data_IF_059549734974
#
_entry.id   IF_059549734974
#
_cell.length_a   1.000
_cell.length_b   1.000
_cell.length_c   1.000
_cell.angle_alpha   90.00
_cell.angle_beta   90.00
_cell.angle_gamma   90.00
#
_symmetry.space_group_name_H-M   'P 1'
#
loop_
_entity.id
_entity.type
_entity.pdbx_description
1 polymer ?
#
# COMPACT_ATOMS: atom_id res chain seq x y z
N UNK A 1 -5.60 -21.70 2.57
CA UNK A 1 -6.92 -21.16 1.96
C UNK A 1 -7.43 -20.07 3.17
N UNK A 2 -7.69 -18.65 2.50
CA UNK A 2 -8.23 -17.70 3.31
C UNK A 2 -9.51 -18.48 4.27
N UNK A 3 -9.06 -17.79 5.72
CA UNK A 3 -10.53 -17.65 6.50
C UNK A 3 -11.05 -17.01 6.86
N UNK A 4 -12.14 -16.47 6.85
CA UNK A 4 -12.84 -15.36 7.85
C UNK A 4 -12.35 -14.72 8.50
N UNK A 5 -11.65 -15.28 9.67
CA UNK A 5 -10.56 -15.02 10.35
C UNK A 5 -9.36 -14.36 10.24
N UNK A 6 -8.92 -14.70 9.28
CA UNK A 6 -7.83 -13.98 8.62
C UNK A 6 -8.15 -12.69 7.77
N UNK A 7 -9.28 -12.50 7.26
CA UNK A 7 -9.77 -11.49 6.18
C UNK A 7 -10.06 -10.31 7.36
N UNK A 8 -11.40 -11.13 8.76
CA UNK A 8 -11.63 -10.08 9.56
C UNK A 8 -10.20 -9.20 10.10
N UNK A 9 -9.28 -10.14 10.18
CA UNK A 9 -8.20 -9.44 11.26
C UNK A 9 -7.23 -8.13 9.93
N UNK A 10 -7.22 -8.54 8.81
CA UNK A 10 -6.16 -7.98 7.73
C UNK A 10 -7.06 -7.00 7.48
N UNK A 11 -8.55 -6.35 7.39
CA UNK A 11 -9.22 -5.25 7.27
C UNK A 11 -9.14 -4.42 8.63
N UNK A 12 -9.33 -5.07 9.89
CA UNK A 12 -9.17 -4.75 11.19
C UNK A 12 -8.01 -3.64 11.17
N UNK A 13 -6.92 -4.52 10.60
CA UNK A 13 -5.18 -3.82 11.07
C UNK A 13 -5.20 -2.62 9.50
N UNK A 14 -5.79 -2.69 8.56
CA UNK A 14 -5.97 -1.80 7.82
C UNK A 14 -7.00 -0.44 8.39
N UNK A 15 -8.02 -0.93 8.89
CA UNK A 15 -9.11 0.21 9.44
C UNK A 15 -8.12 1.17 10.63
N UNK A 16 -7.76 0.13 11.23
CA UNK A 16 -6.47 0.66 12.76
C UNK A 16 -5.41 1.53 11.71
N UNK A 17 -4.55 1.41 10.66
CA UNK A 17 -3.93 2.27 9.97
C UNK A 17 -4.57 3.26 9.24
N UNK A 18 -5.41 3.51 8.68
CA UNK A 18 -6.23 4.60 8.20
C UNK A 18 -6.75 5.89 9.02
N UNK A 19 -7.31 4.70 10.40
CA UNK A 19 -7.10 5.76 11.54
C UNK A 19 -6.08 6.58 11.93
N UNK A 20 -5.19 5.98 11.90
CA UNK A 20 -3.63 6.33 12.43
C UNK A 20 -3.45 7.45 11.47
N UNK A 21 -3.19 7.04 9.87
CA UNK A 21 -3.23 8.36 9.04
C UNK A 21 -3.66 9.64 9.06
N UNK A 22 -5.39 9.36 9.55
CA UNK A 22 -5.95 10.37 9.97
C UNK A 22 -5.77 11.50 10.84
N UNK A 23 -4.59 10.95 11.72
CA UNK A 23 -3.84 11.84 12.73
C UNK A 23 -2.86 12.20 12.56
N UNK A 24 -2.03 11.84 11.37
CA UNK A 24 -0.69 12.09 11.07
C UNK A 24 -0.33 13.56 10.23
N UNK A 25 -0.25 14.40 10.70
CA UNK A 25 -0.19 15.82 10.24
C UNK A 25 0.75 15.41 8.89
N UNK A 26 1.64 14.64 8.85
CA UNK A 26 2.28 14.89 7.79
C UNK A 26 1.88 13.96 6.26
N UNK A 27 0.52 13.40 6.38
CA UNK A 27 0.06 13.11 5.39
C UNK A 27 -0.92 13.76 4.67
N UNK A 28 -1.41 12.89 3.46
CA UNK A 28 -1.77 14.12 2.61
C UNK A 28 -3.20 13.04 2.39
N UNK A 29 -4.21 13.71 1.42
CA UNK A 29 -5.28 12.26 0.98
C UNK A 29 -5.16 11.34 0.35
N UNK A 30 -3.98 12.21 -0.55
CA UNK A 30 -2.70 11.12 -1.61
C UNK A 30 -2.28 9.75 -1.03
N UNK A 31 -2.00 10.21 -0.02
CA UNK A 31 -1.04 9.22 0.37
C UNK A 31 -2.25 7.65 1.20
N UNK A 32 -3.31 8.49 1.64
CA UNK A 32 -4.70 7.41 1.93
C UNK A 32 -4.91 6.60 0.94
N UNK A 33 -5.05 7.56 0.02
CA UNK A 33 -5.82 6.87 -1.60
C UNK A 33 -4.45 5.95 -1.66
N UNK A 34 -3.28 6.04 -1.81
CA UNK A 34 -2.48 5.18 -1.92
C UNK A 34 -2.26 4.42 -1.53
N UNK A 35 -2.48 4.19 0.12
CA UNK A 35 -2.27 3.42 0.48
C UNK A 35 -4.08 2.15 0.78
N UNK A 36 -4.64 3.08 0.16
CA UNK A 36 -6.07 2.02 -0.09
C UNK A 36 -5.89 1.36 -1.14
N UNK A 37 -5.72 1.79 -2.44
CA UNK A 37 -4.79 1.36 -3.90
C UNK A 37 -4.09 -0.08 -3.11
N UNK A 38 -2.73 -0.01 -2.37
CA UNK A 38 -1.67 -0.92 -2.24
C UNK A 38 -2.99 -2.12 -1.66
N UNK A 39 -4.16 -1.82 0.02
CA UNK A 39 -4.37 -2.77 1.00
C UNK A 39 -5.60 -3.69 -1.12
N UNK A 40 -6.04 -3.04 -1.78
CA UNK A 40 -6.51 -3.63 -2.74
C UNK A 40 -5.55 -4.75 -3.25
N UNK A 41 -4.54 -4.19 -4.10
CA UNK A 41 -3.37 -4.69 -3.88
C UNK A 41 -2.96 -6.57 -3.31
N UNK A 42 -2.69 -5.83 -2.31
CA UNK A 42 -2.68 -6.75 -0.97
C UNK A 42 -3.71 -7.81 -0.65
N UNK A 43 -5.40 -7.49 -0.98
CA UNK A 43 -6.21 -8.82 -1.13
C UNK A 43 -6.44 -9.40 -2.10
N UNK A 44 -5.74 -8.84 -3.25
CA UNK A 44 -6.22 -9.53 -5.03
C UNK A 44 -5.21 -10.60 -4.81
N UNK A 45 -3.67 -10.65 -3.79
CA UNK A 45 -2.56 -11.49 -3.62
C UNK A 45 -3.08 -12.73 -2.71
N UNK A 46 -3.86 -12.52 -2.39
CA UNK A 46 -5.11 -13.28 -1.29
C UNK A 46 -4.06 -13.24 0.40
N UNK A 47 -3.52 -11.50 0.52
CA UNK A 47 -3.04 -11.33 1.87
C UNK A 47 -2.27 -11.53 1.48
N UNK A 48 -0.69 -11.90 1.21
CA UNK A 48 0.02 -12.60 1.01
C UNK A 48 1.52 -11.33 0.70
N UNK A 49 2.52 -11.36 1.53
CA UNK A 49 2.86 -10.02 1.27
C UNK A 49 4.91 -10.96 1.70
N UNK A 50 5.66 -10.22 0.34
CA UNK A 50 5.76 -9.08 0.03
C UNK A 50 4.25 -9.44 -1.52
N UNK A 51 3.74 -8.57 -2.02
CA UNK A 51 2.87 -9.04 -3.43
C UNK A 51 3.57 -7.57 -4.40
N UNK A 52 3.35 -7.79 -5.47
CA UNK A 52 4.07 -7.08 -6.99
C UNK A 52 2.96 -5.82 -6.84
N UNK A 53 3.62 -4.85 -7.19
CA UNK A 53 2.71 -3.71 -7.77
C UNK A 53 3.60 -3.17 -9.27
N UNK A 54 2.34 -2.44 -9.45
CA UNK A 54 3.68 -1.60 -11.13
C UNK A 54 2.69 -0.33 -10.76
N UNK A 55 3.11 1.05 -11.18
CA UNK A 55 2.53 2.23 -11.48
C UNK A 55 1.52 1.96 -12.02
N UNK A 56 1.87 1.43 -13.24
CA UNK A 56 0.30 1.75 -14.03
C UNK A 56 -0.80 1.04 -13.29
N UNK A 57 -0.64 -0.33 -12.49
CA UNK A 57 -1.70 -0.75 -12.00
C UNK A 57 -1.99 0.01 -10.56
N UNK A 58 -1.19 1.20 -9.82
CA UNK A 58 -1.44 1.86 -8.79
C UNK A 58 -2.05 3.33 -8.93
N UNK A 59 -1.54 3.67 -10.12
CA UNK A 59 -1.79 5.27 -9.96
C UNK A 59 -3.04 5.26 -10.46
N UNK A 60 -3.81 4.34 -11.65
CA UNK A 60 -5.41 4.46 -11.68
C UNK A 60 -6.34 4.38 -10.60
N UNK A 61 -6.07 3.42 -9.62
CA UNK A 61 -6.61 2.46 -8.41
C UNK A 61 -6.93 3.88 -7.64
N UNK A 62 -5.35 4.61 -7.17
CA UNK A 62 -5.00 5.43 -5.99
C UNK A 62 -5.71 7.10 -6.60
N UNK A 63 -6.09 7.41 -7.98
CA UNK A 63 -6.21 8.58 -8.54
C UNK A 63 -5.29 9.36 -8.91
N UNK A 64 -4.21 9.10 -8.33
CA UNK A 64 -2.90 9.79 -8.35
C UNK A 64 -2.65 9.28 -10.38
N UNK A 65 -2.51 10.94 -10.64
CA UNK A 65 -2.58 11.12 -12.25
C UNK A 65 -0.64 11.50 -12.61
N UNK A 66 -0.23 12.35 -11.20
CA UNK A 66 1.22 12.92 -11.34
C UNK A 66 2.38 11.43 -10.90
N UNK A 67 2.99 11.50 -11.57
CA UNK A 67 4.00 10.25 -11.46
C UNK A 67 5.35 10.64 -10.43
N UNK A 68 5.35 11.96 -9.98
CA UNK A 68 6.41 12.70 -9.59
C UNK A 68 5.73 12.38 -8.15
N UNK A 69 4.05 12.80 -7.88
CA UNK A 69 3.33 12.42 -6.87
C UNK A 69 3.41 11.51 -6.20
N UNK A 70 2.93 9.91 -7.34
CA UNK A 70 3.34 8.79 -7.07
C UNK A 70 4.34 8.49 -6.01
N UNK A 71 5.40 8.48 -6.67
CA UNK A 71 6.56 8.27 -5.88
C UNK A 71 7.26 8.68 -4.92
N UNK A 72 6.79 10.22 -4.64
CA UNK A 72 6.53 11.13 -3.48
C UNK A 72 5.72 10.27 -2.51
N UNK A 73 4.79 10.00 -2.98
CA UNK A 73 3.66 9.63 -1.40
C UNK A 73 4.74 8.19 -1.64
N UNK A 74 4.52 6.94 -2.28
CA UNK A 74 5.30 5.69 -1.79
C UNK A 74 6.78 6.11 -1.32
N UNK A 75 7.70 7.17 -1.39
CA UNK A 75 8.70 6.93 -0.76
C UNK A 75 8.37 7.38 0.90
N UNK A 76 7.60 8.62 1.08
CA UNK A 76 7.05 8.92 2.67
C UNK A 76 5.91 7.89 3.08
N UNK A 77 5.55 6.95 2.36
CA UNK A 77 4.73 5.93 2.84
C UNK A 77 6.43 4.79 3.90
N UNK A 78 6.92 5.03 2.80
CA UNK A 78 8.05 4.30 3.73
C UNK A 78 8.89 5.05 4.47
N UNK A 79 8.93 5.72 4.55
CA UNK A 79 9.84 7.05 5.61
C UNK A 79 8.97 6.96 6.81
N UNK A 80 7.51 6.78 6.67
CA UNK A 80 6.63 6.92 7.93
C UNK A 80 6.01 6.14 8.33
N UNK A 81 6.48 4.61 8.57
CA UNK A 81 6.37 3.34 8.67
C UNK A 81 5.15 2.62 8.42
N UNK A 82 4.42 2.61 7.11
CA UNK A 82 3.53 2.60 6.82
C UNK A 82 3.56 1.06 6.06
N UNK A 83 4.75 1.48 5.05
CA UNK A 83 4.93 0.08 4.02
C UNK A 83 6.85 -0.42 4.23
N UNK A 84 6.75 -1.29 3.35
CA UNK A 84 8.28 -1.61 2.94
C UNK A 84 7.99 -1.56 1.49
N UNK A 85 9.19 -1.16 0.72
CA UNK A 85 9.17 -1.23 -0.42
C UNK A 85 10.87 -1.63 -1.46
N UNK A 86 10.53 -2.69 -2.13
CA UNK A 86 11.21 -3.08 -2.51
C UNK A 86 11.52 -2.82 -4.18
N UNK A 87 12.12 -2.10 -4.94
CA UNK A 87 12.16 -1.39 -6.20
C UNK A 87 12.69 -2.37 -7.24
N UNK A 88 12.33 -2.56 -8.36
CA UNK A 88 11.99 -3.55 -9.53
C UNK A 88 13.02 -2.45 -10.46
N UNK A 89 13.88 -3.04 -11.03
CA UNK A 89 14.40 -2.30 -12.09
C UNK A 89 13.85 -2.76 -13.72
N UNK A 90 13.11 -4.12 -13.58
CA UNK A 90 12.50 -4.63 -14.70
C UNK A 90 10.84 -4.54 -14.31
N UNK A 91 10.30 -4.08 -15.43
CA UNK A 91 8.85 -3.22 -15.62
C UNK A 91 8.23 -4.76 -15.77
N UNK A 92 8.52 -5.99 -15.88
CA UNK A 92 7.73 -6.75 -16.28
C UNK A 92 7.26 -7.57 -15.16
N UNK A 93 8.36 -7.75 -14.21
CA UNK A 93 8.10 -7.97 -12.70
C UNK A 93 7.15 -7.06 -11.76
N UNK A 94 7.57 -5.69 -11.80
CA UNK A 94 6.88 -4.38 -10.69
C UNK A 94 7.74 -4.74 -9.30
N UNK A 95 7.22 -3.71 -8.99
CA UNK A 95 8.07 -3.56 -7.92
C UNK A 95 7.57 -4.61 -6.25
N UNK A 96 8.37 -4.91 -5.55
CA UNK A 96 7.72 -5.25 -4.50
C UNK A 96 7.24 -4.43 -3.15
N UNK A 97 6.10 -4.64 -2.39
CA UNK A 97 5.34 -4.24 -1.36
C UNK A 97 5.70 -4.80 -0.22
N UNK A 98 6.26 -4.81 0.86
CA UNK A 98 5.78 -5.95 2.04
C UNK A 98 4.46 -4.81 2.86
N UNK A 99 3.45 -5.36 2.81
CA UNK A 99 2.64 -5.22 4.27
C UNK A 99 3.00 -5.12 5.10
N UNK A 100 2.42 -4.90 6.16
CA UNK A 100 2.37 -4.23 7.49
C UNK A 100 2.36 -5.81 8.44
N UNK A 101 3.96 -6.20 8.55
CA UNK A 101 3.74 -7.35 9.30
C UNK A 101 4.26 -6.87 10.82
N UNK A 102 3.68 -7.06 12.01
CA UNK A 102 4.10 -6.79 13.07
C UNK A 102 5.23 -5.66 13.10
N UNK A 103 5.31 -4.82 13.15
CA UNK A 103 6.24 -3.37 12.89
C UNK A 103 5.84 -2.67 14.69
#
# INVERSE_FOLDING_TARGET
MLTQKKVAAEIADYCKAVSRMGKDQRLMATHVSLYTALFIHFQRNAFISPFPVTRAGLMPCSRITSVATYHKCIKELVEYGYIRYQPSFSPKQGSLVYWQDNL
#
